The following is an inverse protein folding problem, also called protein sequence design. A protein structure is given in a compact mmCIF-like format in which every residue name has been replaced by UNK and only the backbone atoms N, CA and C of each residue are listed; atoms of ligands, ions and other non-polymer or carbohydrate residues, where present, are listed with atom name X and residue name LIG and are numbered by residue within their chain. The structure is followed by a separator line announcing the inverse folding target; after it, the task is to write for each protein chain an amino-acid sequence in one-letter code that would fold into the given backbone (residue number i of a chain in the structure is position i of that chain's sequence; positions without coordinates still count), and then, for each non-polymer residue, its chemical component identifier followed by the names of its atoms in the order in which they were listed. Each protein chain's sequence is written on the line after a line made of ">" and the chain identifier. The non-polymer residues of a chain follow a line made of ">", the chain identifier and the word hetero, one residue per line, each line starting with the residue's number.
data_IF_445857474035
#
_entry.id   IF_445857474035
#
_cell.length_a   1.000
_cell.length_b   1.000
_cell.length_c   1.000
_cell.angle_alpha   90.00
_cell.angle_beta   90.00
_cell.angle_gamma   90.00
#
_symmetry.space_group_name_H-M   'P 1'
#
loop_
_entity.id
_entity.type
_entity.pdbx_description
1 polymer ?
#
# COMPACT_ATOMS: atom_id res chain seq x y z
N UNK A 1 -27.41 -0.73 -6.94
CA UNK A 1 -26.48 -0.97 -7.39
C UNK A 1 -25.76 -0.68 -6.84
N UNK A 2 -25.31 -0.76 -5.91
CA UNK A 2 -24.98 -0.45 -5.72
C UNK A 2 -23.90 -0.46 -5.92
N UNK A 3 -23.63 -0.78 -5.66
CA UNK A 3 -22.85 -1.15 -5.91
C UNK A 3 -21.69 -0.85 -5.80
N UNK A 4 -21.91 -0.32 -5.72
CA UNK A 4 -20.70 0.43 -5.70
C UNK A 4 -19.93 0.71 -4.51
N UNK A 5 -19.74 0.59 -3.89
CA UNK A 5 -19.55 0.79 -3.13
C UNK A 5 -18.08 0.23 -3.83
N UNK A 6 -17.30 0.93 -3.56
CA UNK A 6 -16.15 1.02 -4.13
C UNK A 6 -15.38 0.37 -3.55
N UNK A 7 -15.16 -0.17 -3.25
CA UNK A 7 -14.35 -0.87 -3.32
C UNK A 7 -13.47 -0.40 -2.44
N UNK A 8 -12.70 -1.04 -2.37
CA UNK A 8 -11.82 -0.78 -2.01
C UNK A 8 -10.83 -1.43 -3.19
N UNK A 9 -10.34 -0.16 -3.40
CA UNK A 9 -9.13 -0.51 -4.67
C UNK A 9 -7.72 -0.51 -3.88
N UNK A 10 -7.64 -1.45 -3.54
CA UNK A 10 -6.13 -1.37 -3.18
C UNK A 10 -4.50 -1.37 -4.29
N UNK A 11 -3.88 -0.73 -3.50
CA UNK A 11 -2.75 -0.03 -4.04
C UNK A 11 -1.74 -1.23 -4.49
N UNK A 12 -1.53 -1.93 -5.99
CA UNK A 12 -0.98 -3.07 -6.60
C UNK A 12 0.35 -2.48 -7.09
N UNK A 13 1.33 -3.60 -8.10
CA UNK A 13 2.39 -3.15 -8.39
C UNK A 13 1.95 -2.21 -9.62
N UNK A 14 1.04 -2.72 -9.81
CA UNK A 14 0.45 -2.19 -11.58
C UNK A 14 0.16 -0.21 -11.00
N UNK A 15 -0.48 -0.36 -10.18
CA UNK A 15 -1.22 1.23 -9.71
C UNK A 15 0.01 2.04 -9.14
N UNK A 16 1.06 1.18 -8.70
CA UNK A 16 1.98 1.90 -8.13
C UNK A 16 3.19 2.46 -9.47
N UNK A 17 3.60 1.93 -10.02
CA UNK A 17 4.14 2.20 -11.81
C UNK A 17 3.23 2.88 -11.74
N UNK A 18 2.22 3.35 -12.56
CA UNK A 18 1.59 4.16 -13.04
C UNK A 18 1.58 5.47 -12.23
N UNK A 19 1.51 5.28 -10.73
CA UNK A 19 1.40 6.67 -9.74
C UNK A 19 3.14 7.03 -10.22
N UNK A 20 3.97 6.49 -10.39
CA UNK A 20 5.37 6.93 -10.30
C UNK A 20 5.36 7.57 -11.70
N UNK A 21 4.77 6.92 -12.92
CA UNK A 21 4.68 7.77 -14.41
C UNK A 21 4.34 8.79 -14.15
N UNK A 22 2.85 8.70 -13.56
CA UNK A 22 2.04 10.25 -13.25
C UNK A 22 2.97 11.50 -12.94
N UNK A 23 3.64 10.78 -11.58
CA UNK A 23 4.48 12.21 -11.01
C UNK A 23 5.65 12.44 -11.46
N UNK A 24 6.57 11.79 -12.71
CA UNK A 24 7.54 12.00 -13.27
C UNK A 24 6.68 13.29 -14.78
N UNK A 25 5.43 12.45 -14.79
CA UNK A 25 5.04 13.72 -16.11
C UNK A 25 4.23 14.94 -15.35
N UNK A 26 4.79 15.04 -14.04
CA UNK A 26 4.20 16.25 -13.38
C UNK A 26 3.11 16.53 -13.46
N UNK A 27 1.64 15.63 -12.68
CA UNK A 27 0.76 15.79 -12.43
C UNK A 27 0.63 15.84 -10.75
N UNK A 28 0.17 16.26 -10.33
CA UNK A 28 -0.24 16.76 -9.11
C UNK A 28 -1.05 15.36 -8.51
N UNK A 29 -0.56 15.44 -6.98
CA UNK A 29 -0.89 13.77 -5.95
C UNK A 29 -2.63 13.93 -6.05
N UNK A 30 -3.31 15.03 -6.11
CA UNK A 30 -4.80 15.09 -6.62
C UNK A 30 -5.38 14.11 -7.69
N UNK A 31 -4.69 14.67 -8.52
CA UNK A 31 -4.87 14.33 -9.79
C UNK A 31 -4.55 12.88 -10.10
N UNK A 32 -3.20 12.44 -9.86
CA UNK A 32 -3.00 10.97 -9.91
C UNK A 32 -4.24 10.20 -9.24
N UNK A 33 -4.43 10.45 -7.57
CA UNK A 33 -5.25 9.88 -7.10
C UNK A 33 -6.79 9.79 -8.38
N UNK A 34 -7.03 10.63 -8.97
CA UNK A 34 -7.93 10.15 -9.73
C UNK A 34 -8.02 9.77 -10.77
N UNK A 35 -7.02 9.89 -11.01
CA UNK A 35 -6.26 9.40 -12.69
C UNK A 35 -6.21 7.33 -12.71
N UNK A 36 -5.29 7.17 -11.46
CA UNK A 36 -5.50 5.68 -10.98
C UNK A 36 -6.64 5.05 -9.79
N UNK A 37 -7.21 5.90 -9.64
CA UNK A 37 -8.48 5.36 -9.23
C UNK A 37 -8.81 5.21 -7.47
N UNK A 38 -7.81 5.79 -6.70
CA UNK A 38 -7.83 5.36 -5.17
C UNK A 38 -7.93 7.30 -4.69
N UNK A 39 -8.50 6.90 -3.44
CA UNK A 39 -8.55 8.17 -2.89
C UNK A 39 -7.67 8.96 -2.45
N UNK A 40 -7.76 10.58 -2.21
CA UNK A 40 -6.28 11.26 -1.77
C UNK A 40 -5.38 10.52 -0.90
N UNK A 41 -6.22 10.36 0.02
CA UNK A 41 -5.36 9.82 1.33
C UNK A 41 -4.72 8.30 1.65
N UNK A 42 -5.71 7.59 0.46
CA UNK A 42 -4.55 6.25 -0.12
C UNK A 42 -3.43 6.80 -0.53
N UNK A 43 -3.60 7.62 -1.51
CA UNK A 43 -1.90 7.71 -1.63
C UNK A 43 -1.43 9.05 -0.69
N UNK A 44 -1.80 9.81 -0.27
CA UNK A 44 -1.23 10.50 1.05
C UNK A 44 -0.11 9.40 1.64
N UNK A 45 -1.18 8.30 1.59
CA UNK A 45 -0.59 7.25 3.24
C UNK A 45 0.46 6.42 2.23
N UNK A 46 -0.09 6.46 0.96
CA UNK A 46 1.27 5.42 0.42
C UNK A 46 2.75 6.02 0.40
N UNK A 47 2.71 7.64 0.31
CA UNK A 47 4.26 8.45 0.20
C UNK A 47 4.48 8.33 1.63
N UNK A 48 3.83 8.88 2.69
CA UNK A 48 3.66 8.58 3.90
C UNK A 48 4.51 7.22 4.78
N UNK A 49 3.84 6.28 4.14
CA UNK A 49 4.23 5.14 4.47
C UNK A 49 5.86 4.29 4.14
N UNK A 50 6.23 5.20 3.33
CA UNK A 50 7.48 4.68 2.07
C UNK A 50 8.31 6.04 2.58
N UNK A 51 8.03 7.03 3.14
CA UNK A 51 8.68 7.85 3.27
C UNK A 51 9.44 8.69 1.99
N UNK A 52 8.61 9.05 0.91
CA UNK A 52 8.86 9.35 -0.46
C UNK A 52 8.25 10.50 -0.27
N UNK A 53 8.11 11.82 -1.30
CA UNK A 53 7.41 12.39 -1.99
C UNK A 53 6.97 12.57 -3.05
N UNK A 54 6.48 13.44 -3.81
CA UNK A 54 5.90 13.00 -5.01
C UNK A 54 6.91 13.29 -6.00
N UNK A 55 8.26 13.64 -5.75
CA UNK A 55 9.65 13.85 -6.34
C UNK A 55 10.55 12.58 -6.36
N UNK A 56 10.44 11.89 -5.76
CA UNK A 56 11.20 10.72 -5.51
C UNK A 56 10.39 9.18 -5.61
N UNK A 57 9.06 9.69 -5.78
CA UNK A 57 8.34 8.40 -5.24
C UNK A 57 8.80 7.21 -6.35
N UNK A 58 8.89 6.06 -5.76
CA UNK A 58 10.10 4.50 -6.55
C UNK A 58 8.89 3.66 -6.18
N UNK A 59 8.01 2.94 -7.96
CA UNK A 59 7.14 1.75 -7.32
C UNK A 59 7.69 0.64 -7.00
N UNK A 60 8.85 0.59 -7.45
CA UNK A 60 9.64 -0.27 -7.33
C UNK A 60 9.90 -0.70 -5.47
N UNK A 61 10.45 0.40 -5.33
CA UNK A 61 10.88 0.02 -3.89
C UNK A 61 9.84 0.17 -2.78
N UNK A 62 8.47 0.87 -3.07
CA UNK A 62 7.24 1.13 -2.40
C UNK A 62 6.66 -0.44 -2.40
N UNK A 63 6.89 -1.04 -3.90
CA UNK A 63 6.30 -2.52 -3.54
C UNK A 63 6.43 -3.03 -2.46
N UNK A 64 7.89 -3.08 -2.72
CA UNK A 64 8.83 -4.38 -1.71
C UNK A 64 8.65 -3.95 -0.44
N UNK A 65 8.36 -2.36 -0.28
CA UNK A 65 8.04 -2.13 1.39
C UNK A 65 6.90 -2.59 1.83
N UNK A 66 5.65 -2.73 0.77
CA UNK A 66 4.81 -3.12 1.41
C UNK A 66 4.50 -4.68 1.34
N UNK A 67 5.52 -5.57 0.65
CA UNK A 67 5.26 -6.84 0.67
C UNK A 67 6.20 -7.23 2.13
N UNK A 68 7.22 -6.72 2.29
CA UNK A 68 8.12 -6.56 3.67
C UNK A 68 6.85 -6.20 4.84
N UNK A 69 5.97 -5.42 4.93
CA UNK A 69 5.23 -5.47 6.01
C UNK A 69 4.15 -5.93 6.46
N UNK A 70 3.62 -6.76 4.83
CA UNK A 70 2.84 -7.86 4.70
C UNK A 70 3.67 -8.92 5.64
N UNK A 71 4.74 -9.66 5.14
CA UNK A 71 5.42 -10.24 5.46
C UNK A 71 5.41 -10.17 7.88
N UNK A 72 6.18 -9.06 7.71
CA UNK A 72 6.21 -8.80 9.01
C UNK A 72 4.96 -9.03 9.66
N UNK A 73 4.08 -8.77 9.25
CA UNK A 73 2.63 -8.73 10.01
C UNK A 73 2.12 -10.54 9.99
N UNK A 74 2.78 -10.90 9.50
CA UNK A 74 1.92 -12.72 9.39
C UNK A 74 3.25 -13.03 10.27
N UNK A 75 4.23 -12.71 10.32
CA UNK A 75 5.41 -13.43 11.18
C UNK A 75 4.81 -13.66 12.57
N UNK A 76 4.53 -11.80 12.62
CA UNK A 76 4.02 -11.43 13.78
C UNK A 76 3.11 -12.17 14.78
N UNK A 77 1.88 -12.17 13.58
CA UNK A 77 0.66 -12.90 13.61
C UNK A 77 0.96 -14.59 14.32
N UNK A 78 1.75 -15.06 13.83
CA UNK A 78 2.33 -16.49 14.25
C UNK A 78 2.96 -16.53 14.87
N UNK A 79 3.49 -15.80 15.14
CA UNK A 79 4.41 -16.17 16.85
C UNK A 79 3.41 -16.21 18.02
N UNK A 80 2.28 -15.08 17.59
CA UNK A 80 1.69 -14.73 18.75
C UNK A 80 0.74 -16.01 18.78
N UNK A 81 0.44 -17.16 17.64
CA UNK A 81 -0.07 -17.90 17.72
C UNK A 81 0.17 -18.91 18.75
N UNK A 82 1.45 -19.25 17.97
CA UNK A 82 2.28 -20.31 19.02
C UNK A 82 2.41 -20.26 20.18
N UNK A 83 2.35 -18.67 20.50
CA UNK A 83 2.90 -18.86 22.06
C UNK A 83 1.67 -19.14 22.81
N UNK A 84 0.39 -18.72 21.80
CA UNK A 84 -0.91 -19.00 22.70
C UNK A 84 -1.39 -20.60 22.88
N UNK A 85 -0.85 -21.52 21.67
CA UNK A 85 -1.34 -22.86 21.44
C UNK A 85 -0.20 -23.54 22.35
N UNK A 86 1.20 -23.25 22.31
CA UNK A 86 2.45 -23.83 22.83
C UNK A 86 1.81 -24.15 23.89
N UNK A 87 1.47 -22.61 25.07
CA UNK A 87 0.73 -23.18 26.76
C UNK A 87 0.18 -24.47 26.51
N UNK A 88 -1.01 -24.70 25.65
CA UNK A 88 -1.59 -25.73 25.72
C UNK A 88 -1.47 -27.21 25.41
N UNK A 89 -0.04 -26.90 24.82
CA UNK A 89 0.04 -28.04 24.57
C UNK A 89 1.27 -29.04 26.03
N UNK A 90 1.47 -28.42 26.15
CA UNK A 90 2.49 -28.79 27.99
C UNK A 90 1.50 -30.13 28.62
#
# INVERSE_FOLDING_TARGET
>A
MAAKRKQNVYLNADKRAEIERLFKEGYGTLEIATKVNISYWSLYRELRLNDMTEYDYNAAVAQNNYTERKRAAKIARRKKWEMEHAAKNQ
#
